data_IF_624786955830
#
_entry.id   IF_624786955830
#
_cell.length_a   1.000
_cell.length_b   1.000
_cell.length_c   1.000
_cell.angle_alpha   90.00
_cell.angle_beta   90.00
_cell.angle_gamma   90.00
#
_symmetry.space_group_name_H-M   'P 1'
#
loop_
_entity.id
_entity.type
_entity.pdbx_description
1 polymer ?
#
# COMPACT_ATOMS: atom_id res chain seq x y z
N UNK A 1 -8.24 -12.02 25.02
CA UNK A 1 -9.22 -11.21 25.18
C UNK A 1 -8.37 -9.93 24.03
N UNK A 2 -9.03 -9.09 23.30
CA UNK A 2 -8.60 -7.94 22.39
C UNK A 2 -7.90 -7.03 23.54
N UNK A 3 -7.03 -6.44 22.73
CA UNK A 3 -6.15 -5.18 23.27
C UNK A 3 -6.70 -4.26 22.83
N UNK A 4 -7.24 -2.98 24.00
CA UNK A 4 -7.74 -1.89 23.89
C UNK A 4 -7.33 -1.28 22.76
N UNK A 5 -8.38 -0.18 22.28
CA UNK A 5 -8.14 0.79 21.16
C UNK A 5 -9.37 1.53 21.79
N UNK A 6 -8.75 2.94 21.40
CA UNK A 6 -9.44 4.45 21.96
C UNK A 6 -8.82 5.14 21.29
N UNK A 7 -9.61 6.65 21.64
CA UNK A 7 -9.08 8.00 20.52
C UNK A 7 -7.58 7.83 21.94
N UNK A 8 -6.46 9.26 21.29
CA UNK A 8 -5.34 9.44 22.23
C UNK A 8 -5.44 11.05 22.77
N UNK A 9 -4.78 11.18 23.82
CA UNK A 9 -4.97 12.62 23.79
C UNK A 9 -3.26 13.14 23.77
N UNK A 10 -2.47 12.30 23.68
CA UNK A 10 -1.20 11.76 23.46
C UNK A 10 -0.80 12.72 22.10
N UNK A 11 0.49 13.51 22.05
CA UNK A 11 0.66 14.47 20.88
C UNK A 11 1.50 13.84 19.79
N UNK A 12 1.88 12.43 20.31
CA UNK A 12 2.70 11.59 19.36
C UNK A 12 2.72 10.35 20.16
N UNK A 13 3.13 8.92 19.36
CA UNK A 13 3.49 7.89 20.28
C UNK A 13 4.39 7.46 20.45
N UNK A 14 4.51 6.41 21.20
CA UNK A 14 5.89 5.18 21.54
C UNK A 14 6.19 4.66 20.37
N UNK A 15 5.68 4.05 19.92
CA UNK A 15 5.85 3.67 18.60
C UNK A 15 4.83 3.81 17.02
N UNK A 16 5.03 3.93 16.17
CA UNK A 16 4.28 4.07 14.78
C UNK A 16 3.65 2.92 14.00
N UNK A 17 2.59 2.62 13.39
CA UNK A 17 1.53 1.88 12.36
C UNK A 17 1.44 3.02 11.26
N UNK A 18 2.01 2.15 10.27
CA UNK A 18 2.22 2.84 8.87
C UNK A 18 1.80 2.22 8.13
N UNK A 19 0.57 2.48 7.26
CA UNK A 19 -0.08 1.80 5.93
C UNK A 19 -0.60 2.64 4.70
N UNK A 20 -0.16 2.04 3.49
CA UNK A 20 -0.56 2.70 2.20
C UNK A 20 -1.38 1.82 1.19
N UNK A 21 -1.63 2.74 0.35
CA UNK A 21 -2.30 1.94 -0.56
C UNK A 21 -1.75 2.72 -2.06
N UNK A 22 -1.01 1.98 -2.83
CA UNK A 22 -0.63 1.52 -4.50
C UNK A 22 -1.58 1.56 -5.10
N UNK A 23 -2.15 3.00 -5.25
CA UNK A 23 -3.42 2.78 -6.81
C UNK A 23 -3.00 2.57 -7.63
N UNK A 24 -2.87 0.93 -8.17
CA UNK A 24 -2.86 0.44 -9.72
C UNK A 24 -1.72 -0.20 -9.07
N UNK A 25 -0.71 -0.45 -8.26
CA UNK A 25 0.32 -1.63 -7.92
C UNK A 25 0.13 -2.86 -7.77
N UNK A 26 -0.91 -3.64 -8.90
CA UNK A 26 -0.89 -5.20 -8.56
C UNK A 26 0.29 -5.74 -8.95
N UNK A 27 1.24 -5.47 -9.96
CA UNK A 27 1.65 -6.59 -9.98
C UNK A 27 3.38 -5.48 -9.92
N UNK A 28 4.48 -6.30 -10.06
CA UNK A 28 6.13 -6.25 -10.27
C UNK A 28 6.66 -7.02 -11.28
N UNK A 29 8.09 -6.97 -11.32
CA UNK A 29 9.04 -7.60 -12.07
C UNK A 29 9.13 -8.93 -10.93
N UNK A 30 9.41 -9.55 -11.55
CA UNK A 30 9.76 -11.45 -11.38
C UNK A 30 8.33 -12.08 -10.53
N UNK A 31 7.30 -11.52 -11.72
CA UNK A 31 5.98 -12.61 -11.55
C UNK A 31 5.69 -12.18 -9.78
N UNK A 32 6.16 -11.05 -9.22
CA UNK A 32 5.02 -10.60 -7.83
C UNK A 32 4.05 -9.97 -8.41
N UNK A 33 3.18 -10.52 -7.52
CA UNK A 33 1.18 -9.77 -8.00
C UNK A 33 0.52 -9.57 -6.57
N UNK A 34 -0.03 -8.56 -6.19
CA UNK A 34 -0.30 -7.85 -4.99
C UNK A 34 -1.57 -7.66 -4.64
N UNK A 35 -2.52 -7.10 -3.82
CA UNK A 35 -3.34 -6.39 -3.41
C UNK A 35 -2.71 -5.50 -2.23
N UNK A 36 -2.57 -4.62 -3.10
CA UNK A 36 -1.23 -3.37 -2.09
C UNK A 36 -1.91 -2.04 -1.54
N UNK A 37 -3.41 -2.88 -1.10
CA UNK A 37 -4.21 -1.91 -0.33
C UNK A 37 -3.86 -2.10 1.14
N UNK A 38 -3.23 -3.38 1.27
CA UNK A 38 -3.57 -3.65 2.55
C UNK A 38 -2.71 -3.06 3.78
N UNK A 39 -1.87 -2.26 3.59
CA UNK A 39 -1.41 -1.00 4.68
C UNK A 39 -2.65 0.04 4.74
N UNK A 40 -3.31 0.75 4.14
CA UNK A 40 -4.31 0.78 4.04
C UNK A 40 -5.35 0.71 4.53
N UNK A 41 -5.85 -0.36 3.78
CA UNK A 41 -7.06 -1.27 5.01
C UNK A 41 -6.64 -1.37 6.15
N UNK A 42 -5.68 -2.19 7.23
CA UNK A 42 -5.08 -2.19 8.16
C UNK A 42 -5.22 -0.90 9.09
N UNK A 43 -4.72 0.30 8.61
CA UNK A 43 -4.84 1.80 9.19
C UNK A 43 -6.22 2.26 8.90
N UNK A 44 -7.18 2.12 7.96
CA UNK A 44 -8.54 2.40 8.07
C UNK A 44 -9.45 1.63 8.80
N UNK A 45 -9.22 0.39 8.72
CA UNK A 45 -10.23 -0.50 9.54
C UNK A 45 -9.45 -0.46 11.30
N UNK A 46 -8.56 0.13 11.55
CA UNK A 46 -7.60 0.13 12.96
C UNK A 46 -8.37 1.09 13.17
N UNK A 47 -8.26 2.39 12.91
CA UNK A 47 -9.12 3.83 12.69
C UNK A 47 -10.72 3.61 12.80
N UNK A 48 -11.57 2.83 11.95
CA UNK A 48 -12.64 2.68 12.29
C UNK A 48 -13.61 2.41 13.45
N UNK A 49 -12.07 1.19 13.76
CA UNK A 49 -13.07 0.46 15.10
C UNK A 49 -11.99 1.48 16.20
N UNK A 50 -11.72 2.43 16.51
CA UNK A 50 -10.99 3.07 17.28
C UNK A 50 -12.61 4.46 17.25
N UNK A 51 -12.72 4.72 16.38
CA UNK A 51 -13.55 6.02 15.97
C UNK A 51 -15.01 5.83 15.87
N UNK A 52 -15.70 4.62 15.62
CA UNK A 52 -16.75 4.50 15.27
C UNK A 52 -17.58 5.00 14.32
N UNK A 53 -16.80 4.95 12.98
CA UNK A 53 -17.66 5.85 12.11
C UNK A 53 -18.09 4.31 10.65
N UNK A 54 -18.88 5.09 10.00
CA UNK A 54 -19.87 4.48 8.58
C UNK A 54 -19.24 4.62 7.60
N UNK A 55 -18.48 3.99 7.44
CA UNK A 55 -17.47 4.03 6.08
C UNK A 55 -17.88 3.13 4.52
N UNK A 56 -19.31 2.64 4.84
CA UNK A 56 -19.99 2.52 3.76
C UNK A 56 -20.15 3.42 3.02
N UNK A 57 -20.19 2.93 1.64
CA UNK A 57 -20.06 3.65 0.04
C UNK A 57 -21.48 4.40 0.67
N UNK A 58 -22.02 5.23 0.28
CA UNK A 58 -23.14 5.76 -0.04
C UNK A 58 -23.70 6.13 -1.32
N UNK A 59 -22.79 6.53 -2.33
CA UNK A 59 -22.62 6.95 -3.56
C UNK A 59 -21.20 7.03 -4.26
N UNK A 60 -21.99 6.41 -5.29
CA UNK A 60 -20.80 6.21 -6.31
C UNK A 60 -21.31 7.37 -8.16
N UNK A 61 -20.38 8.85 -8.10
CA UNK A 61 -20.73 9.40 -9.42
C UNK A 61 -19.69 9.10 -10.14
N UNK A 62 -20.53 9.02 -11.47
CA UNK A 62 -19.06 9.16 -12.38
C UNK A 62 -19.83 10.14 -13.52
N UNK A 63 -18.28 10.79 -14.23
CA UNK A 63 -18.41 11.79 -15.01
C UNK A 63 -17.78 11.12 -16.33
N UNK A 64 -19.12 10.33 -17.83
CA UNK A 64 -18.23 9.74 -18.75
C UNK A 64 -17.85 10.32 -19.83
N UNK A 65 -17.22 9.86 -20.68
CA UNK A 65 -17.13 10.45 -21.99
C UNK A 65 -15.02 10.72 -21.86
N UNK A 66 -14.49 10.80 -22.96
CA UNK A 66 -13.30 10.86 -22.96
C UNK A 66 -12.20 12.12 -22.31
N UNK A 67 -12.83 13.50 -21.77
CA UNK A 67 -11.89 14.10 -21.59
C UNK A 67 -12.62 14.23 -19.86
N UNK A 68 -11.81 14.45 -19.24
CA UNK A 68 -12.12 14.54 -17.50
C UNK A 68 -13.08 13.94 -17.19
N UNK A 69 -12.74 12.47 -17.91
CA UNK A 69 -13.87 11.41 -16.43
C UNK A 69 -13.52 11.38 -15.86
N UNK A 70 -14.60 11.13 -14.54
CA UNK A 70 -14.07 10.66 -13.16
C UNK A 70 -15.03 10.19 -12.45
N UNK A 71 -14.31 9.07 -11.48
CA UNK A 71 -15.18 8.32 -10.60
C UNK A 71 -15.22 9.47 -9.28
N UNK A 72 -16.39 9.73 -8.49
CA UNK A 72 -16.69 10.52 -7.45
C UNK A 72 -17.03 9.35 -6.16
N UNK A 73 -16.93 8.96 -4.83
CA UNK A 73 -17.13 8.59 -3.85
C UNK A 73 -17.32 8.94 -2.57
N UNK A 74 -18.85 8.48 -1.88
CA UNK A 74 -18.90 9.16 -0.82
C UNK A 74 -19.40 8.01 -0.14
N UNK A 75 -18.74 8.35 1.54
CA UNK A 75 -19.01 7.28 2.18
C UNK A 75 -20.16 7.87 3.12
N UNK A 76 -20.49 7.04 4.22
CA UNK A 76 -21.91 7.30 4.97
C UNK A 76 -21.60 8.29 5.92
N UNK A 77 -20.19 8.38 6.36
CA UNK A 77 -19.52 9.49 7.13
C UNK A 77 -19.15 10.83 6.76
N UNK A 78 -20.07 10.89 5.06
CA UNK A 78 -19.51 12.27 4.51
C UNK A 78 -18.50 12.81 3.98
N UNK A 79 -17.25 11.66 3.74
CA UNK A 79 -15.83 11.83 3.40
C UNK A 79 -15.93 11.36 1.61
N UNK A 80 -15.40 12.18 1.06
CA UNK A 80 -15.50 12.42 -0.82
C UNK A 80 -14.06 12.02 -1.00
N UNK A 81 -14.33 11.17 -2.18
CA UNK A 81 -12.88 10.98 -2.80
C UNK A 81 -12.97 10.91 -4.03
N UNK A 82 -12.40 11.93 -5.26
CA UNK A 82 -11.87 11.59 -6.86
C UNK A 82 -11.07 11.21 -7.29
N UNK A 83 -11.05 10.53 -8.30
CA UNK A 83 -9.97 10.59 -9.13
C UNK A 83 -10.48 10.18 -10.75
N UNK A 84 -9.33 10.29 -11.38
CA UNK A 84 -9.74 10.73 -13.01
C UNK A 84 -9.19 9.10 -13.68
N UNK A 85 -9.68 8.87 -15.10
CA UNK A 85 -8.94 8.02 -15.48
C UNK A 85 -8.41 8.69 -17.10
N UNK A 86 -7.50 8.52 -17.50
CA UNK A 86 -6.87 9.46 -18.59
C UNK A 86 -7.43 9.02 -19.98
N UNK A 87 -7.70 7.89 -20.25
CA UNK A 87 -8.72 7.58 -21.55
C UNK A 87 -10.21 7.51 -21.52
N UNK A 88 -10.70 8.31 -20.47
CA UNK A 88 -12.26 8.22 -20.29
C UNK A 88 -12.75 7.18 -19.50
N UNK A 89 -13.95 7.25 -19.00
CA UNK A 89 -15.13 6.06 -18.57
C UNK A 89 -16.45 5.94 -19.56
N UNK A 90 -16.69 4.37 -19.94
CA UNK A 90 -17.51 4.30 -20.77
C UNK A 90 -19.21 4.36 -19.57
N UNK A 91 -20.14 4.91 -20.13
CA UNK A 91 -21.52 4.27 -19.68
C UNK A 91 -21.77 3.03 -18.25
N UNK A 92 -21.41 2.04 -19.37
CA UNK A 92 -20.89 0.34 -18.75
C UNK A 92 -19.81 0.51 -17.60
N UNK A 93 -19.01 1.12 -17.55
CA UNK A 93 -18.39 1.30 -16.39
C UNK A 93 -18.23 1.94 -15.38
N UNK A 94 -19.09 2.91 -15.79
CA UNK A 94 -19.70 3.85 -14.56
C UNK A 94 -21.25 2.87 -13.99
N UNK A 95 -21.95 2.15 -14.48
CA UNK A 95 -22.76 1.22 -14.45
C UNK A 95 -22.11 0.12 -13.11
N UNK A 96 -20.87 -0.72 -13.64
CA UNK A 96 -20.20 -1.52 -13.29
C UNK A 96 -19.86 -0.93 -11.56
N UNK A 97 -19.61 0.29 -11.71
CA UNK A 97 -18.81 1.08 -10.57
C UNK A 97 -20.12 0.82 -9.08
N UNK A 98 -21.61 0.87 -10.09
CA UNK A 98 -22.75 1.41 -8.46
C UNK A 98 -22.22 -0.10 -7.84
N UNK A 99 -21.85 -1.19 -8.30
CA UNK A 99 -22.02 -2.27 -7.35
C UNK A 99 -21.54 -2.79 -5.94
N UNK A 100 -20.32 -1.11 -5.74
CA UNK A 100 -19.84 -1.52 -4.28
C UNK A 100 -20.75 -0.60 -3.71
N UNK A 101 -21.82 0.13 -4.01
CA UNK A 101 -22.31 1.13 -2.85
C UNK A 101 -22.89 0.06 -1.76
N UNK A 102 -22.89 0.58 -0.59
CA UNK A 102 -23.35 -0.36 0.57
C UNK A 102 -22.17 -1.29 1.36
N UNK A 103 -21.18 -1.66 0.47
CA UNK A 103 -19.79 -2.34 0.78
C UNK A 103 -19.04 -1.21 1.57
N UNK A 104 -18.39 -1.67 2.50
CA UNK A 104 -17.07 -1.13 3.40
C UNK A 104 -16.08 -0.19 2.72
N UNK A 105 -15.71 0.69 2.84
CA UNK A 105 -14.47 1.43 2.21
C UNK A 105 -13.33 1.21 3.20
N UNK A 106 -13.09 -0.07 3.04
CA UNK A 106 -11.59 -0.28 3.49
C UNK A 106 -10.93 -1.14 2.70
N UNK A 107 -11.15 -1.93 1.71
CA UNK A 107 -9.95 -2.70 0.80
C UNK A 107 -10.40 -2.04 -0.26
N UNK A 108 -10.33 -1.09 -0.85
CA UNK A 108 -10.33 -0.14 -2.23
C UNK A 108 -10.08 -0.99 -3.28
N UNK A 109 -8.70 -1.91 -3.32
CA UNK A 109 -8.62 -2.24 -4.70
C UNK A 109 -9.10 -3.64 -4.52
N UNK A 110 -9.56 -4.51 -3.42
CA UNK A 110 -10.69 -5.33 -3.94
C UNK A 110 -11.79 -5.20 -4.01
N UNK A 111 -12.58 -3.99 -4.14
CA UNK A 111 -13.80 -2.80 -4.28
C UNK A 111 -14.04 -2.70 -6.12
N UNK A 112 -12.34 -2.15 -6.21
CA UNK A 112 -12.06 -2.11 -7.58
C UNK A 112 -12.47 -3.33 -8.35
N UNK A 113 -11.48 -4.52 -8.06
CA UNK A 113 -11.61 -5.78 -8.43
C UNK A 113 -13.14 -6.23 -8.70
N UNK A 114 -13.59 -6.17 -7.67
CA UNK A 114 -14.95 -6.58 -7.57
C UNK A 114 -16.04 -6.24 -8.84
N UNK A 115 -15.55 -4.81 -9.02
CA UNK A 115 -16.51 -4.08 -10.12
C UNK A 115 -16.43 -4.72 -11.24
N UNK A 116 -14.85 -4.68 -11.69
CA UNK A 116 -14.38 -4.60 -12.88
C UNK A 116 -13.36 -6.11 -13.33
N UNK A 117 -13.54 -7.09 -12.56
CA UNK A 117 -12.67 -8.78 -12.27
C UNK A 117 -10.79 -8.15 -12.27
N UNK A 118 -10.36 -7.32 -12.70
CA UNK A 118 -8.91 -7.09 -12.27
C UNK A 118 -8.50 -5.65 -11.98
N UNK A 119 -7.13 -5.58 -11.94
CA UNK A 119 -6.80 -4.29 -11.83
C UNK A 119 -5.59 -4.10 -11.96
N UNK A 120 -4.95 -3.54 -13.06
CA UNK A 120 -3.19 -3.42 -13.55
C UNK A 120 -3.04 -1.66 -14.02
N UNK A 121 -2.04 -1.83 -12.98
CA UNK A 121 -1.10 -0.09 -12.92
C UNK A 121 -0.86 0.21 -14.56
N UNK A 122 0.38 1.32 -14.75
CA UNK A 122 1.28 1.72 -15.59
C UNK A 122 0.40 2.02 -16.51
N UNK A 123 -0.89 2.57 -16.59
CA UNK A 123 -2.29 3.28 -17.53
C UNK A 123 -2.57 1.83 -18.51
N UNK A 124 -2.67 0.43 -17.80
CA UNK A 124 -3.13 -0.32 -18.15
C UNK A 124 -4.61 -0.51 -18.24
N UNK A 125 -5.10 -0.37 -16.90
CA UNK A 125 -6.48 -0.66 -16.55
C UNK A 125 -6.78 1.34 -15.57
N UNK A 126 -7.22 2.20 -16.33
CA UNK A 126 -6.99 3.35 -15.78
C UNK A 126 -8.36 3.31 -14.78
N UNK A 127 -9.37 2.81 -15.51
CA UNK A 127 -10.59 2.74 -15.17
C UNK A 127 -10.61 2.13 -13.56
N UNK A 128 -10.20 1.20 -13.30
CA UNK A 128 -10.25 0.43 -12.09
C UNK A 128 -9.54 1.02 -10.92
N UNK A 129 -8.41 1.68 -11.54
CA UNK A 129 -7.41 2.62 -10.87
C UNK A 129 -7.78 3.47 -10.28
N UNK A 130 -8.48 4.64 -11.24
CA UNK A 130 -9.42 5.38 -10.83
C UNK A 130 -10.32 5.31 -9.46
N UNK A 131 -11.27 4.40 -9.80
CA UNK A 131 -12.27 3.74 -8.92
C UNK A 131 -11.61 4.02 -7.23
N UNK A 132 -10.28 2.60 -7.20
CA UNK A 132 -9.85 2.55 -6.35
C UNK A 132 -9.49 3.76 -5.52
N UNK A 133 -8.45 4.63 -6.75
CA UNK A 133 -8.52 5.92 -6.19
C UNK A 133 -9.18 6.93 -5.18
N UNK A 134 -10.08 6.91 -6.02
CA UNK A 134 -11.44 7.66 -5.30
C UNK A 134 -12.27 6.83 -3.62
N UNK A 135 -12.09 5.67 -4.02
CA UNK A 135 -12.19 5.42 -2.27
C UNK A 135 -11.57 5.28 -1.46
N UNK A 136 -10.34 4.88 -1.94
CA UNK A 136 -8.61 5.31 -0.82
C UNK A 136 -8.67 7.05 -0.26
N UNK A 137 -8.80 7.84 -1.21
CA UNK A 137 -9.20 9.17 -0.93
C UNK A 137 -10.38 9.28 0.45
N UNK A 138 -12.02 8.78 -0.32
CA UNK A 138 -13.30 8.98 0.49
C UNK A 138 -13.01 7.96 1.70
N UNK A 139 -12.08 7.41 1.96
CA UNK A 139 -12.38 6.54 3.32
C UNK A 139 -11.29 7.43 4.56
N UNK A 140 -10.22 8.13 3.82
CA UNK A 140 -9.75 8.78 4.71
C UNK A 140 -10.21 10.22 5.18
N UNK A 141 -10.78 10.87 3.73
CA UNK A 141 -11.44 12.35 3.90
C UNK A 141 -13.20 11.99 5.15
N UNK A 142 -13.51 10.78 5.35
CA UNK A 142 -14.40 10.29 6.52
C UNK A 142 -14.25 11.00 7.61
N UNK A 143 -12.94 10.50 8.17
CA UNK A 143 -11.87 10.71 9.36
C UNK A 143 -11.69 12.21 9.49
N UNK A 144 -11.27 12.88 8.29
CA UNK A 144 -10.63 14.21 8.53
C UNK A 144 -12.18 14.86 8.96
N UNK A 145 -12.88 14.80 8.06
CA UNK A 145 -14.30 15.52 7.96
C UNK A 145 -15.13 15.50 9.69
N UNK A 146 -15.23 14.09 10.22
CA UNK A 146 -15.85 13.44 11.09
C UNK A 146 -15.34 14.26 12.68
N UNK A 147 -14.04 14.39 12.85
CA UNK A 147 -13.18 14.81 13.62
C UNK A 147 -11.92 15.92 13.20
N UNK A 148 -12.49 16.65 12.85
CA UNK A 148 -11.34 17.90 11.85
C UNK A 148 -9.87 18.29 13.44
N UNK A 149 -10.38 18.02 14.56
CA UNK A 149 -9.44 18.49 15.49
C UNK A 149 -8.43 17.15 16.44
N UNK A 150 -8.60 16.16 15.30
CA UNK A 150 -8.19 14.73 15.98
C UNK A 150 -7.48 14.49 14.75
N UNK A 151 -7.22 14.32 13.42
CA UNK A 151 -6.54 14.05 12.26
C UNK A 151 -5.70 14.87 11.76
N UNK A 152 -4.64 14.77 11.10
CA UNK A 152 -4.09 14.97 10.48
C UNK A 152 -4.26 14.96 9.10
N UNK A 153 -4.67 15.82 7.94
CA UNK A 153 -5.19 15.50 6.69
C UNK A 153 -4.02 16.11 5.99
N UNK A 154 -3.39 15.68 4.80
CA UNK A 154 -2.94 16.47 3.68
C UNK A 154 -3.01 16.04 2.53
N UNK A 155 -2.16 16.50 1.34
CA UNK A 155 -1.66 15.89 0.22
C UNK A 155 -0.33 15.29 0.05
N UNK A 156 -0.23 14.01 -0.83
CA UNK A 156 1.05 14.00 -1.39
C UNK A 156 1.92 14.93 -1.36
N UNK A 157 1.67 15.79 -2.62
CA UNK A 157 2.08 17.14 -2.70
C UNK A 157 3.64 16.70 -3.46
N UNK A 158 3.26 15.31 -4.60
CA UNK A 158 4.01 15.12 -5.43
C UNK A 158 3.39 15.39 -6.72
N UNK A 159 4.32 15.93 -7.94
CA UNK A 159 4.03 16.47 -8.95
C UNK A 159 2.99 15.10 -9.54
N UNK A 160 2.28 15.46 -10.09
CA UNK A 160 1.13 14.38 -10.98
C UNK A 160 0.68 13.54 -10.13
N UNK A 161 0.96 13.39 -8.73
CA UNK A 161 -0.52 12.41 -7.53
C UNK A 161 -1.41 13.62 -7.26
N UNK A 162 -2.29 12.50 -7.06
CA UNK A 162 -3.71 12.71 -6.22
C UNK A 162 -4.19 12.38 -5.21
N UNK A 163 -3.43 11.38 -4.08
CA UNK A 163 -3.57 10.44 -2.73
C UNK A 163 -3.61 11.37 -1.88
N UNK A 164 -3.54 10.66 -1.21
CA UNK A 164 -4.11 11.85 0.74
C UNK A 164 -3.02 10.99 1.79
N UNK A 165 -3.16 11.93 2.64
CA UNK A 165 -2.45 11.55 3.88
C UNK A 165 -2.90 11.78 4.78
N UNK A 166 -3.64 10.78 5.84
CA UNK A 166 -3.90 11.10 7.15
C UNK A 166 -3.67 10.16 8.39
N UNK A 167 -3.58 11.07 9.64
CA UNK A 167 -2.51 10.84 10.66
C UNK A 167 -3.46 11.21 11.82
N UNK A 168 -3.15 10.48 12.95
CA UNK A 168 -3.28 10.90 13.88
C UNK A 168 -2.19 9.51 15.23
N UNK A 169 -2.87 9.91 16.68
CA UNK A 169 -2.83 9.49 17.40
C UNK A 169 -3.52 8.54 18.70
N UNK A 170 -3.42 7.20 18.39
CA UNK A 170 -4.29 6.56 19.34
C UNK A 170 -3.87 5.67 20.14
N UNK A 171 -4.57 5.14 21.25
CA UNK A 171 -4.29 4.32 22.44
C UNK A 171 -4.64 2.86 21.66
N UNK A 172 -3.14 1.95 21.95
CA UNK A 172 -3.41 0.72 21.40
C UNK A 172 -2.56 -0.18 22.06
N UNK A 173 -3.00 -0.88 22.97
CA UNK A 173 -2.94 -1.86 23.86
C UNK A 173 -2.21 -1.23 25.03
N UNK A 174 -3.08 0.23 25.69
CA UNK A 174 -2.46 0.53 26.86
C UNK A 174 -1.69 1.83 26.32
N UNK A 175 -0.99 2.14 25.31
CA UNK A 175 0.01 2.98 25.12
C UNK A 175 -0.37 3.86 24.00
N UNK A 176 0.22 4.95 23.71
CA UNK A 176 -0.48 5.65 22.72
C UNK A 176 0.90 5.46 21.54
N UNK A 177 -0.17 5.46 20.10
CA UNK A 177 0.44 4.90 18.73
C UNK A 177 0.13 6.21 17.62
N UNK A 178 1.29 6.52 17.29
CA UNK A 178 0.71 7.14 15.84
C UNK A 178 0.65 6.10 15.27
N UNK A 179 -0.31 6.77 14.02
CA UNK A 179 -1.06 6.01 12.88
C UNK A 179 -1.05 6.82 11.53
N UNK A 180 -0.91 6.20 10.58
CA UNK A 180 -0.59 7.28 9.24
C UNK A 180 -0.79 6.01 8.26
N UNK A 181 -2.39 6.68 7.50
CA UNK A 181 -3.09 5.97 6.39
C UNK A 181 -2.23 7.21 5.24
N UNK A 182 -2.29 6.65 4.06
CA UNK A 182 -2.09 6.93 2.69
C UNK A 182 -2.36 6.20 1.38
N UNK A 183 -2.80 7.14 0.75
CA UNK A 183 -2.71 6.67 -0.93
C UNK A 183 -1.43 7.34 -1.83
N UNK A 184 -1.10 6.46 -2.49
CA UNK A 184 -0.30 6.88 -3.47
C UNK A 184 -1.07 6.55 -4.38
N UNK A 185 -1.37 7.42 -5.12
CA UNK A 185 -2.12 7.47 -6.96
C UNK A 185 -1.48 8.82 -7.69
N UNK A 186 -1.43 8.34 -8.62
CA UNK A 186 -1.16 9.56 -9.70
C UNK A 186 -2.64 9.90 -10.69
N UNK A 187 -2.58 11.15 -11.17
CA UNK A 187 -3.59 11.68 -11.63
C UNK A 187 -3.40 10.66 -13.01
N UNK A 188 -5.29 10.64 -13.56
CA UNK A 188 -5.17 9.44 -14.62
C UNK A 188 -5.78 8.49 -14.71
N UNK A 189 -5.39 7.59 -13.32
CA UNK A 189 -5.23 6.26 -13.22
C UNK A 189 -4.30 5.44 -13.87
N UNK A 190 -3.03 5.88 -13.72
CA UNK A 190 -2.05 5.28 -14.66
C UNK A 190 -0.86 4.61 -13.86
N UNK A 191 -1.56 4.22 -12.27
CA UNK A 191 -0.67 3.04 -11.39
C UNK A 191 0.13 4.12 -10.71
N UNK A 192 1.04 4.15 -9.45
CA UNK A 192 1.23 4.78 -8.42
C UNK A 192 2.79 5.45 -8.47
N UNK A 193 2.37 6.98 -8.27
CA UNK A 193 4.01 6.86 -7.68
C UNK A 193 3.75 6.95 -6.19
N UNK A 194 5.31 6.36 -5.74
CA UNK A 194 4.99 5.61 -4.29
C UNK A 194 6.58 6.91 -3.81
N UNK A 195 6.97 7.71 -3.97
CA UNK A 195 7.76 8.01 -3.44
C UNK A 195 8.01 8.14 -1.90
N UNK A 196 6.62 8.55 -1.78
CA UNK A 196 6.31 8.61 0.08
C UNK A 196 5.94 7.54 0.42
N UNK A 197 5.31 6.19 -0.20
CA UNK A 197 4.97 4.87 0.76
C UNK A 197 5.98 4.83 1.99
N UNK A 198 5.23 4.03 2.99
CA UNK A 198 6.31 3.39 3.59
C UNK A 198 6.15 4.03 4.77
N UNK A 199 6.85 4.31 5.53
CA UNK A 199 7.46 5.39 6.82
C UNK A 199 8.51 6.82 5.91
N UNK A 200 8.29 7.27 4.81
CA UNK A 200 9.24 8.53 3.83
C UNK A 200 9.02 9.54 4.50
N UNK A 201 9.60 10.19 4.78
CA UNK A 201 9.27 11.59 5.44
C UNK A 201 9.68 13.01 4.22
N UNK A 202 9.53 12.40 3.45
CA UNK A 202 9.43 13.88 1.79
C UNK A 202 8.01 14.35 1.71
N UNK A 203 7.73 15.57 1.08
CA UNK A 203 6.71 16.01 0.43
C UNK A 203 6.18 16.14 1.77
N UNK A 204 4.55 16.12 0.92
CA UNK A 204 3.54 16.49 2.04
C UNK A 204 3.19 15.53 3.06
N UNK A 205 3.60 14.85 3.03
CA UNK A 205 4.05 13.57 4.54
C UNK A 205 4.88 14.27 5.38
N UNK A 206 5.75 15.14 5.63
CA UNK A 206 7.08 15.28 5.75
C UNK A 206 6.35 16.11 7.59
N UNK A 207 5.60 16.93 7.50
CA UNK A 207 4.81 17.49 8.52
C UNK A 207 4.19 16.37 9.33
N UNK A 208 3.21 16.15 8.91
CA UNK A 208 2.77 14.99 9.70
C UNK A 208 3.41 13.92 10.38
N UNK A 209 4.51 13.41 9.49
CA UNK A 209 5.55 12.37 9.72
C UNK A 209 6.28 13.34 11.01
N UNK A 210 6.45 14.72 10.58
CA UNK A 210 7.43 15.13 12.29
C UNK A 210 6.29 15.17 13.64
N UNK A 211 5.52 15.85 13.03
CA UNK A 211 4.32 16.23 14.36
C UNK A 211 3.46 14.57 15.19
N UNK A 212 3.57 13.57 14.49
CA UNK A 212 3.26 12.36 14.68
C UNK A 212 4.93 11.41 15.62
N UNK A 213 5.93 12.12 15.11
CA UNK A 213 7.05 11.81 15.47
C UNK A 213 7.43 10.23 15.05
N UNK A 214 6.92 9.96 13.76
CA UNK A 214 7.07 8.77 13.10
C UNK A 214 8.43 8.74 12.28
N UNK A 215 9.02 10.12 11.93
CA UNK A 215 10.49 9.95 11.41
C UNK A 215 11.51 9.36 12.66
N UNK A 216 11.22 9.55 13.87
CA UNK A 216 11.87 9.16 15.27
C UNK A 216 11.63 8.63 16.28
N UNK A 217 10.68 7.46 16.04
CA UNK A 217 10.48 6.03 16.76
C UNK A 217 10.11 4.80 16.28
N UNK A 218 10.28 3.61 16.74
CA UNK A 218 10.07 2.77 15.68
C UNK A 218 8.77 2.01 15.34
N UNK A 219 8.55 1.83 14.68
CA UNK A 219 7.18 1.58 12.90
C UNK A 219 7.20 0.35 12.65
N UNK A 220 5.72 -0.43 12.47
CA UNK A 220 5.52 -0.98 11.84
C UNK A 220 5.07 -0.73 10.29
N UNK A 221 5.83 -0.78 9.16
CA UNK A 221 4.71 -0.79 7.69
C UNK A 221 4.39 -1.96 7.33
N UNK A 222 3.33 -1.50 7.02
CA UNK A 222 2.01 -2.73 6.59
C UNK A 222 2.13 -2.29 4.99
N UNK A 223 2.29 -3.90 4.60
CA UNK A 223 1.85 -3.63 3.18
C UNK A 223 0.76 -5.12 2.93
N UNK A 224 0.56 -5.19 1.49
CA UNK A 224 -0.44 -5.74 0.43
C UNK A 224 -0.31 -7.20 0.97
N UNK A 225 -1.27 -7.85 0.17
CA UNK A 225 -1.81 -9.27 0.10
C UNK A 225 -0.79 -9.99 -0.84
N UNK A 226 0.13 -10.49 -1.10
CA UNK A 226 1.46 -10.23 -2.34
C UNK A 226 1.22 -12.14 -2.48
N UNK A 227 1.80 -12.54 -4.07
CA UNK A 227 1.93 -13.39 -4.27
C UNK A 227 3.55 -13.44 -4.90
N UNK A 228 4.76 -13.63 -4.38
CA UNK A 228 5.99 -13.75 -4.79
C UNK A 228 7.13 -14.42 -4.11
N UNK A 229 8.00 -14.80 -5.15
CA UNK A 229 8.98 -15.91 -4.51
C UNK A 229 10.21 -14.90 -3.61
N UNK A 230 10.56 -16.30 -2.74
CA UNK A 230 10.67 -17.50 -2.84
C UNK A 230 9.62 -17.73 -2.00
N UNK A 231 8.63 -16.76 -1.04
CA UNK A 231 8.06 -17.22 0.44
C UNK A 231 6.72 -18.11 -0.46
N UNK A 232 6.06 -17.58 -1.55
CA UNK A 232 4.66 -18.29 -2.17
C UNK A 232 4.94 -19.81 -2.58
N UNK A 233 6.00 -20.15 -2.91
CA UNK A 233 6.30 -21.32 -3.24
C UNK A 233 6.89 -22.39 -2.28
N UNK A 234 6.95 -22.05 -0.96
CA UNK A 234 7.36 -22.47 0.25
C UNK A 234 6.20 -22.79 1.04
N UNK A 235 5.56 -22.05 1.19
CA UNK A 235 3.73 -22.16 1.74
C UNK A 235 2.88 -22.77 1.14
N UNK A 236 1.80 -23.25 1.98
CA UNK A 236 0.64 -24.14 1.68
C UNK A 236 -0.33 -23.69 1.83
N UNK A 237 -0.79 -22.21 2.82
CA UNK A 237 -1.48 -21.35 3.15
C UNK A 237 -1.14 -19.81 3.51
N UNK A 238 -2.01 -19.45 3.24
CA UNK A 238 -2.43 -17.98 3.75
C UNK A 238 -1.24 -17.81 5.13
N UNK A 239 -0.03 -16.87 5.23
CA UNK A 239 1.28 -16.67 6.15
C UNK A 239 1.27 -15.38 6.13
N UNK A 240 1.55 -14.45 7.26
CA UNK A 240 1.90 -13.43 7.27
C UNK A 240 3.29 -13.14 7.14
N UNK A 241 3.89 -12.71 6.86
CA UNK A 241 5.61 -12.06 6.21
C UNK A 241 5.82 -11.48 7.10
N UNK A 242 6.73 -11.23 8.05
CA UNK A 242 7.25 -10.23 8.79
C UNK A 242 9.08 -10.21 8.01
N UNK A 243 9.62 -8.92 7.54
CA UNK A 243 10.55 -8.23 7.01
C UNK A 243 11.17 -7.29 8.27
N UNK A 244 12.75 -7.44 7.89
CA UNK A 244 13.70 -6.50 8.88
C UNK A 244 14.76 -6.84 8.66
N UNK A 245 15.65 -6.32 7.83
CA UNK A 245 16.78 -6.84 7.64
C UNK A 245 17.53 -6.30 8.57
N UNK A 246 18.65 -7.39 8.93
CA UNK A 246 18.75 -7.10 10.47
C UNK A 246 20.17 -5.87 10.29
N UNK A 247 20.74 -5.28 9.27
CA UNK A 247 21.64 -4.55 9.01
C UNK A 247 21.33 -2.72 8.39
N UNK A 248 20.15 -2.91 7.93
CA UNK A 248 19.20 -1.35 7.37
C UNK A 248 18.03 -1.44 8.42
N UNK A 249 17.26 -2.51 8.65
CA UNK A 249 16.22 -2.30 9.15
C UNK A 249 15.72 -2.38 10.78
N UNK A 250 15.04 -2.48 11.28
CA UNK A 250 14.58 -2.99 12.97
C UNK A 250 13.96 -3.86 12.92
N UNK A 251 15.65 -4.89 13.41
CA UNK A 251 15.06 -6.29 13.95
C UNK A 251 14.53 -6.79 15.23
N UNK A 252 14.35 -5.70 15.58
CA UNK A 252 13.76 -5.75 17.30
C UNK A 252 12.43 -5.65 17.32
N UNK A 253 11.73 -4.97 16.22
CA UNK A 253 10.69 -4.79 15.95
C UNK A 253 9.76 -6.10 15.18
N UNK A 254 10.38 -5.96 14.49
CA UNK A 254 10.20 -7.13 13.41
C UNK A 254 9.82 -9.03 14.11
N UNK A 255 10.58 -9.21 15.56
CA UNK A 255 10.85 -9.93 16.38
C UNK A 255 9.41 -10.00 17.42
N UNK A 256 9.27 -8.77 17.23
CA UNK A 256 7.90 -7.86 18.83
C UNK A 256 6.54 -8.82 17.44
N UNK A 257 6.38 -8.09 16.66
CA UNK A 257 5.47 -8.04 15.25
C UNK A 257 5.20 -9.67 15.31
N UNK A 258 6.04 -10.93 14.94
CA UNK A 258 6.53 -12.33 15.08
C UNK A 258 6.00 -12.58 16.40
N UNK A 259 6.51 -12.01 17.46
CA UNK A 259 5.89 -12.84 18.67
C UNK A 259 4.23 -12.51 18.65
N UNK A 260 3.46 -10.93 18.62
CA UNK A 260 2.89 -10.85 18.28
C UNK A 260 1.59 -11.81 17.74
N UNK A 261 1.92 -11.97 16.70
CA UNK A 261 1.70 -12.89 15.62
C UNK A 261 1.12 -14.49 15.78
N UNK A 262 2.43 -14.60 16.77
CA UNK A 262 2.61 -15.97 17.31
C UNK A 262 1.14 -16.36 18.40
N UNK A 263 1.07 -15.52 19.27
CA UNK A 263 0.38 -15.16 20.49
C UNK A 263 -0.88 -15.35 20.00
N UNK A 264 -1.47 -14.95 18.76
CA UNK A 264 -2.73 -14.90 18.15
C UNK A 264 -3.16 -16.35 17.34
N UNK A 265 -1.82 -16.75 17.29
CA UNK A 265 -1.99 -18.46 16.50
C UNK A 265 -1.94 -18.22 14.86
N UNK A 266 -1.49 -17.46 14.74
CA UNK A 266 -1.50 -16.86 13.10
C UNK A 266 -0.05 -17.77 12.19
N UNK A 267 -0.31 -18.29 10.85
CA UNK A 267 0.79 -18.62 10.38
C UNK A 267 1.43 -17.31 10.05
N UNK A 268 2.84 -17.40 10.24
CA UNK A 268 3.72 -15.97 10.31
C UNK A 268 5.56 -16.76 10.29
N UNK A 269 5.84 -16.13 9.08
CA UNK A 269 7.47 -16.39 9.27
C UNK A 269 8.50 -14.77 9.32
N UNK A 270 9.26 -14.79 9.71
CA UNK A 270 10.43 -14.00 9.35
C UNK A 270 11.41 -14.31 8.39
N UNK A 271 12.01 -13.27 7.77
CA UNK A 271 12.79 -13.38 6.76
C UNK A 271 13.68 -12.28 7.20
N UNK A 272 14.44 -12.41 7.86
CA UNK A 272 15.41 -10.77 7.97
C UNK A 272 16.86 -10.75 6.78
N UNK A 273 16.62 -11.66 5.62
CA UNK A 273 17.63 -11.53 4.90
C UNK A 273 16.87 -10.44 3.66
N UNK A 274 15.42 -10.43 3.74
CA UNK A 274 14.93 -9.75 3.00
C UNK A 274 15.31 -8.26 2.57
N UNK A 275 14.77 -7.30 2.06
CA UNK A 275 14.80 -6.03 2.02
C UNK A 275 16.15 -5.50 1.87
N UNK A 276 17.44 -6.05 1.53
CA UNK A 276 18.36 -5.74 1.89
C UNK A 276 18.58 -4.86 1.13
N UNK A 277 19.03 -3.81 1.15
CA UNK A 277 18.96 -2.01 0.63
C UNK A 277 20.97 -2.43 -0.73
N UNK A 278 20.24 -1.72 -1.82
CA UNK A 278 21.22 -1.94 -3.06
C UNK A 278 21.20 -0.89 -3.26
N UNK A 279 22.35 0.43 -3.30
CA UNK A 279 22.18 2.24 -4.28
C UNK A 279 21.68 1.51 -5.80
N UNK A 280 22.25 0.61 -6.89
CA UNK A 280 22.44 0.70 -7.70
C UNK A 280 20.81 -0.41 -8.49
N UNK A 281 20.50 -0.91 -7.19
CA UNK A 281 19.51 -2.23 -7.89
C UNK A 281 18.56 -1.57 -8.55
N UNK A 282 17.65 -0.15 -8.54
CA UNK A 282 16.99 0.49 -9.59
C UNK A 282 17.32 0.71 -10.57
N UNK A 283 18.36 1.17 -10.61
CA UNK A 283 19.35 1.33 -11.97
C UNK A 283 19.22 0.56 -12.95
N UNK A 284 19.73 -0.57 -12.26
CA UNK A 284 20.02 -2.22 -12.58
C UNK A 284 18.99 -2.50 -13.81
N UNK A 285 18.24 -2.36 -12.81
CA UNK A 285 16.41 -3.03 -13.39
C UNK A 285 16.08 -2.19 -13.94
N UNK A 286 15.94 -0.86 -13.93
CA UNK A 286 15.92 0.04 -15.33
C UNK A 286 16.59 -0.12 -16.53
N UNK A 287 17.77 -0.30 -16.55
CA UNK A 287 18.34 -0.39 -17.68
C UNK A 287 18.08 -1.96 -18.38
N UNK A 288 17.79 -2.98 -17.75
CA UNK A 288 17.55 -4.02 -18.12
C UNK A 288 16.09 -4.61 -18.71
N UNK A 289 15.32 -3.55 -17.82
CA UNK A 289 13.79 -3.51 -18.84
C UNK A 289 13.77 -2.80 -20.13
N UNK A 290 14.56 -1.26 -19.80
CA UNK A 290 15.01 -0.30 -21.13
C UNK A 290 15.43 -1.53 -22.55
N UNK A 291 16.06 -2.49 -22.35
CA UNK A 291 17.16 -3.24 -23.28
C UNK A 291 16.06 -3.75 -23.74
N UNK A 292 15.03 -4.79 -22.55
CA UNK A 292 13.90 -5.60 -23.00
C UNK A 292 12.93 -4.89 -24.23
N UNK A 293 12.56 -3.27 -23.62
CA UNK A 293 11.89 -2.72 -24.44
C UNK A 293 12.22 -2.56 -25.67
N UNK A 294 13.55 -2.30 -26.26
CA UNK A 294 14.25 -1.47 -27.56
C UNK A 294 14.82 -3.51 -27.96
N UNK A 295 14.40 -4.16 -27.55
CA UNK A 295 14.66 -5.83 -27.87
C UNK A 295 13.20 -6.32 -28.79
N UNK A 296 12.05 -5.78 -28.20
CA UNK A 296 10.51 -5.77 -28.78
C UNK A 296 10.45 -5.00 -29.89
N UNK A 297 10.95 -3.66 -29.48
CA UNK A 297 10.75 -2.47 -30.74
C UNK A 297 11.31 -2.79 -31.91
N UNK A 298 12.87 -3.65 -32.16
CA UNK A 298 13.34 -4.34 -33.14
C UNK A 298 12.55 -5.27 -33.35
N UNK A 299 12.15 -6.29 -32.91
CA UNK A 299 11.03 -7.40 -33.61
C UNK A 299 10.17 -6.70 -34.38
N UNK A 300 9.76 -5.60 -33.54
CA UNK A 300 8.15 -5.07 -34.15
C UNK A 300 8.59 -4.07 -35.85
N UNK A 301 9.55 -3.81 -35.76
CA UNK A 301 10.09 -3.09 -36.80
C UNK A 301 10.47 -3.90 -38.52
N UNK A 302 10.94 -5.48 -37.48
CA UNK A 302 11.26 -6.71 -38.31
C UNK A 302 10.23 -7.35 -39.05
N UNK A 303 8.92 -7.23 -38.42
CA UNK A 303 7.71 -8.13 -38.52
C UNK A 303 6.84 -7.70 -39.71
N UNK A 304 6.55 -8.79 -40.15
CA UNK A 304 5.75 -8.31 -41.50
C UNK A 304 4.03 -8.80 -41.06
N UNK A 305 4.04 -9.91 -40.58
CA UNK A 305 2.62 -10.04 -40.63
C UNK A 305 2.17 -9.80 -39.56
N UNK A 306 0.73 -9.56 -39.90
CA UNK A 306 -0.46 -9.10 -38.54
C UNK A 306 -0.09 -10.07 -37.16
N UNK A 307 -0.01 -11.23 -37.34
CA UNK A 307 0.13 -12.14 -36.03
C UNK A 307 1.25 -11.67 -35.35
N UNK A 308 2.41 -11.44 -36.17
CA UNK A 308 3.84 -11.02 -35.42
C UNK A 308 3.66 -9.75 -34.83
N UNK A 309 3.24 -9.01 -35.31
CA UNK A 309 2.48 -7.31 -34.76
C UNK A 309 1.94 -7.61 -33.61
N UNK A 310 0.73 -8.47 -33.69
CA UNK A 310 -0.47 -8.23 -32.50
C UNK A 310 0.50 -8.97 -31.34
N UNK A 311 1.31 -9.94 -31.30
CA UNK A 311 2.02 -10.35 -30.54
C UNK A 311 3.19 -10.35 -29.33
N UNK A 312 3.58 -9.18 -30.04
CA UNK A 312 4.82 -8.11 -29.99
C UNK A 312 3.45 -7.01 -28.89
N UNK A 313 2.79 -6.23 -29.55
CA UNK A 313 1.84 -5.46 -28.89
C UNK A 313 1.50 -5.63 -27.60
N UNK A 314 0.82 -7.11 -27.62
CA UNK A 314 0.83 -7.60 -26.82
C UNK A 314 1.74 -8.44 -25.03
N UNK A 315 2.75 -8.58 -25.85
CA UNK A 315 4.33 -8.79 -24.91
C UNK A 315 4.40 -7.05 -24.47
N UNK A 316 4.81 -6.33 -25.34
CA UNK A 316 4.83 -4.82 -25.17
C UNK A 316 3.58 -4.39 -23.83
N UNK A 317 2.25 -4.94 -24.35
CA UNK A 317 1.51 -4.78 -23.00
C UNK A 317 1.68 -5.22 -21.97
N UNK A 318 1.71 -6.37 -21.80
CA UNK A 318 2.02 -7.32 -20.86
C UNK A 318 2.78 -6.82 -19.80
N UNK A 319 4.15 -6.97 -20.34
CA UNK A 319 5.58 -6.55 -19.90
C UNK A 319 5.73 -5.11 -18.90
N UNK A 320 4.52 -4.28 -19.76
CA UNK A 320 4.62 -2.45 -19.47
C UNK A 320 3.20 -2.79 -18.44
N UNK A 321 2.34 -3.28 -18.06
CA UNK A 321 1.28 -3.57 -17.02
C UNK A 321 1.55 -4.16 -15.98
N UNK A 322 2.78 -5.08 -15.76
CA UNK A 322 3.28 -6.07 -14.89
C UNK A 322 4.84 -5.56 -14.33
N UNK A 323 5.63 -6.04 -15.04
CA UNK A 323 7.07 -6.15 -14.69
C UNK A 323 7.76 -4.72 -14.24
N UNK A 324 7.69 -3.19 -15.39
CA UNK A 324 7.76 -2.30 -14.86
C UNK A 324 7.09 -1.66 -13.53
N UNK A 325 6.03 -2.12 -12.82
CA UNK A 325 5.61 -1.71 -11.74
C UNK A 325 6.42 -1.66 -10.51
N UNK A 326 7.79 -2.88 -10.84
CA UNK A 326 9.06 -2.89 -9.76
C UNK A 326 9.88 -1.73 -10.68
N UNK A 327 10.30 -0.59 -11.59
CA UNK A 327 10.49 0.54 -11.71
C UNK A 327 10.35 1.73 -11.30
N UNK A 328 8.69 1.79 -11.17
CA UNK A 328 7.84 3.22 -11.88
C UNK A 328 7.20 3.56 -10.29
N UNK A 329 7.24 2.76 -9.36
CA UNK A 329 6.52 3.06 -8.33
C UNK A 329 8.17 3.61 -7.68
N UNK A 330 8.61 3.81 -7.29
CA UNK A 330 9.76 5.16 -6.32
C UNK A 330 11.06 5.28 -7.45
N UNK A 331 11.45 6.53 -7.30
CA UNK A 331 12.56 7.06 -7.80
C UNK A 331 13.93 6.81 -7.18
N UNK A 332 14.87 6.30 -8.23
CA UNK A 332 15.65 6.10 -7.52
C UNK A 332 16.73 6.45 -6.31
N UNK A 333 16.28 7.81 -6.23
CA UNK A 333 17.46 8.18 -5.02
C UNK A 333 16.69 8.10 -3.77
N UNK A 334 15.09 8.00 -3.84
CA UNK A 334 14.44 7.62 -2.28
C UNK A 334 14.69 5.77 -2.28
N UNK A 335 14.39 5.17 -3.16
CA UNK A 335 14.63 3.31 -3.06
C UNK A 335 16.10 3.48 -2.48
N UNK A 336 17.43 3.87 -3.04
CA UNK A 336 18.67 3.73 -2.93
C UNK A 336 18.75 3.97 -0.47
N UNK A 337 17.77 4.97 -0.64
CA UNK A 337 18.14 5.16 0.84
C UNK A 337 16.76 4.16 1.42
N UNK A 338 15.58 4.46 0.92
CA UNK A 338 14.59 3.90 1.83
C UNK A 338 14.01 2.15 1.58
N UNK A 339 14.87 1.63 0.48
CA UNK A 339 14.74 0.53 -0.03
C UNK A 339 12.94 0.50 -1.15
N UNK A 340 12.97 -0.91 -0.98
CA UNK A 340 11.46 -0.89 -2.14
C UNK A 340 10.28 -0.70 -1.15
N UNK A 341 10.24 -0.59 -0.04
CA UNK A 341 9.31 -0.50 0.90
C UNK A 341 9.37 1.01 1.36
N UNK A 342 9.68 1.66 0.91
CA UNK A 342 9.65 3.13 1.98
C UNK A 342 10.33 3.00 3.52
N UNK A 343 11.03 2.34 3.61
CA UNK A 343 11.79 2.32 5.58
C UNK A 343 12.40 3.10 5.35
N UNK A 344 12.34 4.08 6.82
CA UNK A 344 13.65 4.74 7.46
C UNK A 344 14.54 4.10 8.02
N UNK A 345 15.86 3.62 7.38
CA UNK A 345 16.99 3.12 8.18
C UNK A 345 16.88 2.92 9.49
N UNK A 346 16.87 1.31 10.02
CA UNK A 346 16.98 1.68 11.62
C UNK A 346 15.62 1.76 12.20
N UNK A 347 14.52 2.25 11.78
CA UNK A 347 13.00 2.62 12.50
C UNK A 347 11.94 1.41 12.36
N UNK A 348 11.88 0.67 10.92
CA UNK A 348 11.07 0.00 10.87
C UNK A 348 10.64 -1.80 10.42
N UNK A 349 10.24 -2.28 11.17
CA UNK A 349 9.70 -3.57 10.19
C UNK A 349 8.55 -3.39 9.11
N UNK A 350 8.72 -4.66 8.27
CA UNK A 350 7.30 -5.33 7.30
C UNK A 350 6.71 -5.85 7.79
N UNK A 351 5.26 -5.58 7.41
CA UNK A 351 4.08 -6.78 8.13
C UNK A 351 3.58 -6.99 6.09
N UNK A 352 3.50 -8.24 6.13
CA UNK A 352 2.58 -8.60 4.49
C UNK A 352 1.62 -9.54 4.68
N UNK A 353 0.65 -9.96 4.09
CA UNK A 353 0.10 -11.28 3.74
C UNK A 353 -0.04 -12.00 2.48
N UNK A 354 0.90 -13.39 2.63
CA UNK A 354 1.64 -14.07 1.59
C UNK A 354 0.59 -15.05 1.31
N UNK A 355 0.13 -15.15 -0.07
CA UNK A 355 -0.54 -16.38 -0.36
C UNK A 355 0.69 -17.22 -0.83
N UNK A 356 -0.13 -18.63 -0.81
CA UNK A 356 0.64 -19.57 -1.85
C UNK A 356 0.60 -19.87 -3.72
N UNK A 357 1.45 -19.76 -4.10
CA UNK A 357 1.28 -19.85 -5.31
C UNK A 357 0.27 -20.60 -6.42
N UNK A 358 -0.04 -21.75 -5.52
CA UNK A 358 -1.46 -22.88 -5.84
C UNK A 358 -2.82 -22.04 -5.99
N UNK A 359 -2.70 -20.88 -4.78
CA UNK A 359 -3.81 -20.05 -4.32
C UNK A 359 -4.06 -18.72 -5.97
N UNK A 360 -2.47 -18.38 -6.32
CA UNK A 360 -2.58 -17.65 -7.35
C UNK A 360 -2.99 -17.79 -9.05
N UNK A 361 -2.78 -19.31 -8.76
CA UNK A 361 -3.05 -20.20 -9.89
C UNK A 361 -5.06 -20.11 -10.06
N UNK A 362 -5.68 -20.05 -8.86
CA UNK A 362 -7.02 -20.15 -9.04
C UNK A 362 -7.76 -18.77 -8.96
N UNK A 363 -7.03 -17.62 -8.04
CA UNK A 363 -7.72 -16.77 -8.03
C UNK A 363 -7.54 -15.17 -8.96
N UNK A 364 -6.17 -15.48 -9.50
CA UNK A 364 -5.12 -14.74 -10.54
C UNK A 364 -4.27 -13.45 -10.07
N UNK A 365 -5.07 -12.94 -9.23
CA UNK A 365 -4.82 -11.84 -8.68
C UNK A 365 -5.36 -11.93 -7.24
N UNK A 366 -4.31 -11.62 -5.91
CA UNK A 366 -4.50 -11.38 -4.71
C UNK A 366 -5.36 -10.70 -4.36
N UNK A 367 -6.79 -11.17 -3.65
CA UNK A 367 -7.63 -9.67 -2.97
C UNK A 367 -7.61 -9.61 -1.73
N UNK A 368 -7.71 -8.95 -0.87
CA UNK A 368 -7.98 -8.89 0.35
C UNK A 368 -9.19 -8.93 1.09
N UNK A 369 -9.52 -9.69 2.13
CA UNK A 369 -11.21 -10.13 2.77
C UNK A 369 -10.91 -8.69 4.36
N UNK A 370 -12.10 -8.46 4.49
CA UNK A 370 -12.36 -8.04 5.85
C UNK A 370 -12.11 -8.62 7.26
N UNK A 371 -12.06 -10.17 6.91
CA UNK A 371 -11.46 -11.16 8.01
C UNK A 371 -9.22 -10.87 7.85
N UNK A 372 -9.48 -11.14 6.36
CA UNK A 372 -7.65 -10.14 5.78
C UNK A 372 -6.96 -9.76 7.30
N UNK A 373 -7.81 -8.04 7.13
CA UNK A 373 -7.72 -6.90 7.45
C UNK A 373 -7.49 -7.06 8.94
N UNK A 374 -8.49 -7.59 9.52
CA UNK A 374 -8.97 -7.77 11.15
C UNK A 374 -7.90 -8.67 11.44
N UNK A 375 -7.22 -9.14 11.02
CA UNK A 375 -6.45 -10.21 11.47
C UNK A 375 -5.28 -9.18 11.68
N UNK A 376 -4.97 -8.25 10.00
CA UNK A 376 -3.50 -7.21 10.53
C UNK A 376 -3.89 -6.19 11.98
N UNK A 377 -5.03 -6.05 11.83
CA UNK A 377 -5.50 -4.91 12.94
C UNK A 377 -4.56 -5.67 14.18
N UNK A 378 -5.00 -7.01 14.55
CA UNK A 378 -4.97 -7.98 15.34
C UNK A 378 -3.47 -7.72 15.85
N UNK A 379 -2.99 -8.33 15.26
CA UNK A 379 -1.29 -8.05 15.18
C UNK A 379 -0.82 -7.05 15.44
N UNK A 380 -0.94 -5.92 14.60
CA UNK A 380 -0.60 -4.51 14.67
C UNK A 380 -0.46 -4.41 16.57
N UNK A 381 -2.25 -4.10 16.93
CA UNK A 381 -2.64 -3.73 18.14
C UNK A 381 -1.90 -4.32 19.35
N UNK A 382 -1.87 -5.93 18.89
CA UNK A 382 -1.04 -7.00 20.05
C UNK A 382 0.28 -6.81 20.12
N UNK A 383 1.38 -6.36 18.91
CA UNK A 383 2.66 -5.84 18.64
C UNK A 383 2.89 -4.88 19.61
N UNK A 384 2.21 -3.46 19.83
CA UNK A 384 2.41 -2.34 20.39
C UNK A 384 3.54 -2.46 21.78
N UNK A 385 2.34 -3.15 22.75
CA UNK A 385 2.65 -3.69 24.28
C UNK A 385 4.27 -4.36 24.35
N UNK A 386 4.43 -5.12 23.09
CA UNK A 386 5.76 -6.19 22.68
C UNK A 386 7.10 -5.42 22.38
N UNK A 387 6.55 -3.78 21.32
CA UNK A 387 7.89 -3.07 21.18
C UNK A 387 7.98 -1.91 22.65
N UNK A 388 6.71 -1.90 23.12
CA UNK A 388 7.04 -0.98 24.36
C UNK A 388 7.84 -1.85 25.15
N UNK A 389 7.76 -2.91 25.75
CA UNK A 389 8.94 -4.07 26.48
C UNK A 389 9.69 -3.49 26.06
N UNK A 390 10.35 -3.63 24.97
CA UNK A 390 11.87 -3.40 23.92
C UNK A 390 12.25 -2.22 23.48
N UNK A 391 11.32 -0.93 24.14
CA UNK A 391 11.47 0.35 23.48
C UNK A 391 12.66 0.93 23.24
N UNK A 392 13.27 0.88 24.21
CA UNK A 392 14.98 1.29 23.93
C UNK A 392 15.97 0.70 23.23
N UNK A 393 15.43 -0.75 23.08
CA UNK A 393 16.52 -1.56 22.49
C UNK A 393 15.84 -1.05 21.06
N UNK A 394 15.05 -0.84 20.71
CA UNK A 394 14.44 -0.75 19.25
C UNK A 394 14.96 0.88 18.63
N UNK A 395 14.58 1.74 19.41
CA UNK A 395 14.92 3.21 19.39
C UNK A 395 16.61 3.36 19.31
N UNK A 396 17.22 2.63 19.84
CA UNK A 396 18.26 2.76 19.63
C UNK A 396 19.29 2.61 18.17
N UNK A 397 18.44 0.92 17.44
CA UNK A 397 18.97 0.86 16.57
C UNK A 397 18.63 2.08 15.37
N UNK A 398 17.38 2.94 15.14
CA UNK A 398 17.14 3.80 14.94
C UNK A 398 17.86 4.90 14.92
N UNK A 399 18.48 5.43 16.06
CA UNK A 399 19.78 6.33 15.94
C UNK A 399 20.94 5.71 14.99
N UNK A 400 21.20 4.68 15.31
CA UNK A 400 22.66 4.17 15.04
C UNK A 400 22.40 3.87 13.44
N UNK A 401 21.63 3.31 12.98
CA UNK A 401 21.59 3.36 11.79
C UNK A 401 20.79 4.34 10.76
N UNK A 402 20.15 5.17 11.03
CA UNK A 402 20.13 6.49 10.32
C UNK A 402 21.13 7.45 10.43
N UNK A 403 22.05 7.48 10.94
CA UNK A 403 23.16 7.56 11.43
C UNK A 403 24.30 7.65 9.77
N UNK A 404 24.02 6.60 9.00
CA UNK A 404 24.96 5.76 7.72
C UNK A 404 24.25 6.01 6.71
N UNK A 405 23.05 7.11 6.51
CA UNK A 405 22.43 7.46 5.40
C UNK A 405 22.13 9.05 5.70
#
# INVERSE_FOLDING_TARGET
MMTALSPSKSAFGTCGIVGHAGCGHANSHQGFVQDDSGGLSCVIRLLQKTFDIDLRIDSVSARTGLNGAYFEVTTKSGGIGKAFARRGITPDEARLAQQIIGAEAVNSQTLAVRCFGRILGQGAMEVPVALQTAIANASMDSFAKSFPDQFLYGEEEIEGNCGKILGTVIEAGGFPTSVLALSNASIGGIGPNEDIEGNVNLFGKKEIMHRLRLDQIPSIVIEGKVCAEPVSDEISENTFLVRGNEQDDNPIVAKCVKEAAEMLGYPVLYRPEMLKRSPDAMRGLTHENAVYIGSLAKKLDESSSALEKVQIAAELNRFCSEDLGGITFMSEEIHKVMGGVGCIPGSSCVLSLFIPREELQKVVQPTLSLEDVDRYVRICTESVPIINRNLEAASRLYSTVAEKF
#
